data_IF_699798167051
#
_entry.id   IF_699798167051
#
_cell.length_a   1.000
_cell.length_b   1.000
_cell.length_c   1.000
_cell.angle_alpha   90.00
_cell.angle_beta   90.00
_cell.angle_gamma   90.00
#
_symmetry.space_group_name_H-M   'P 1'
#
loop_
_entity.id
_entity.type
_entity.pdbx_description
1 polymer ?
#
# COMPACT_ATOMS: atom_id res chain seq x y z
N UNK A 1 9.08 11.21 -2.82
CA UNK A 1 9.24 10.26 -2.12
C UNK A 1 8.95 8.96 -2.04
N UNK A 2 9.38 7.77 -2.13
CA UNK A 2 9.12 6.51 -2.43
C UNK A 2 7.90 5.87 -1.44
N UNK A 3 6.71 5.65 -1.85
CA UNK A 3 5.62 5.68 -1.21
C UNK A 3 4.93 4.38 -1.45
N UNK A 4 4.51 3.38 -0.33
CA UNK A 4 4.40 2.37 -0.81
C UNK A 4 3.21 2.32 -0.10
N UNK A 5 1.86 1.67 -1.23
CA UNK A 5 0.52 1.78 -0.81
C UNK A 5 -0.21 0.19 -0.34
N UNK A 6 -1.19 0.06 0.82
CA UNK A 6 -1.05 -1.38 1.26
C UNK A 6 -2.43 -1.28 0.54
N UNK A 7 -3.64 -2.69 0.88
CA UNK A 7 -4.57 -3.23 -0.29
C UNK A 7 -5.54 -1.91 0.02
N UNK A 8 -5.61 -1.91 1.36
CA UNK A 8 -6.77 -1.25 1.87
C UNK A 8 -7.20 0.39 0.99
N UNK A 9 -6.09 0.85 1.21
CA UNK A 9 -5.61 2.30 0.42
C UNK A 9 -6.35 2.02 -1.24
N UNK A 10 -5.63 0.66 -2.00
CA UNK A 10 -5.95 0.46 -3.50
C UNK A 10 -7.47 0.32 -3.59
N UNK A 11 -8.13 -0.38 -2.86
CA UNK A 11 -9.26 -0.89 -2.82
C UNK A 11 -10.29 0.35 -2.49
N UNK A 12 -9.84 1.41 -2.00
CA UNK A 12 -10.55 2.61 -1.89
C UNK A 12 -10.42 3.62 -3.08
N UNK A 13 -9.03 3.66 -3.60
CA UNK A 13 -9.30 4.36 -5.09
C UNK A 13 -9.30 3.53 -6.14
N UNK A 14 -10.04 2.30 -5.93
CA UNK A 14 -10.27 1.58 -7.01
C UNK A 14 -12.07 1.44 -7.58
N UNK A 15 -12.41 1.13 -5.88
CA UNK A 15 -13.93 0.60 -5.94
C UNK A 15 -14.24 1.91 -5.23
N UNK A 16 -14.16 2.66 -4.06
CA UNK A 16 -14.71 3.62 -3.66
C UNK A 16 -14.02 4.80 -3.68
N UNK A 17 -14.25 5.33 -4.73
CA UNK A 17 -13.42 6.91 -5.60
C UNK A 17 -14.17 8.07 -4.75
N UNK A 18 -13.71 8.90 -4.23
CA UNK A 18 -13.86 10.26 -3.35
C UNK A 18 -13.14 11.18 -3.75
N UNK A 19 -13.53 12.68 -3.45
CA UNK A 19 -12.10 13.72 -3.64
C UNK A 19 -10.91 13.43 -2.79
N UNK A 20 -11.33 12.97 -1.56
CA UNK A 20 -9.85 12.50 -1.15
C UNK A 20 -9.22 11.51 -1.49
N UNK A 21 -9.46 10.13 -2.21
CA UNK A 21 -8.96 9.24 -3.05
C UNK A 21 -8.14 10.14 -4.46
N UNK A 22 -8.59 11.18 -4.99
CA UNK A 22 -9.12 11.09 -6.02
C UNK A 22 -7.57 12.34 -5.57
N UNK A 23 -7.44 13.08 -4.76
CA UNK A 23 -6.65 14.05 -4.07
C UNK A 23 -5.31 13.75 -4.14
N UNK A 24 -5.57 12.18 -3.14
CA UNK A 24 -4.42 11.44 -2.85
C UNK A 24 -3.54 11.09 -3.86
N UNK A 25 -4.65 10.01 -5.04
CA UNK A 25 -3.72 9.86 -6.64
C UNK A 25 -3.44 11.09 -7.39
N UNK A 26 -3.55 12.04 -7.11
CA UNK A 26 -2.82 13.17 -8.34
C UNK A 26 -1.68 13.75 -7.32
N UNK A 27 -1.92 13.72 -5.93
CA UNK A 27 -0.77 14.12 -5.11
C UNK A 27 0.62 12.87 -5.70
N UNK A 28 0.24 11.72 -5.27
CA UNK A 28 0.85 10.85 -5.59
C UNK A 28 1.50 10.77 -6.86
N UNK A 29 0.41 10.47 -7.64
CA UNK A 29 1.04 10.63 -9.23
C UNK A 29 2.05 11.72 -9.37
N UNK A 30 2.03 12.87 -9.05
CA UNK A 30 2.49 13.70 -9.74
C UNK A 30 3.76 14.29 -8.76
N UNK A 31 4.00 13.91 -7.88
CA UNK A 31 5.00 14.26 -6.45
C UNK A 31 5.45 13.51 -6.15
N UNK A 32 5.09 12.19 -5.88
CA UNK A 32 6.02 11.33 -5.78
C UNK A 32 6.25 10.11 -6.29
N UNK A 33 6.83 9.02 -5.61
CA UNK A 33 7.13 7.42 -6.41
C UNK A 33 6.29 6.81 -5.62
N UNK A 34 4.74 6.26 -6.75
CA UNK A 34 4.22 4.95 -6.10
C UNK A 34 4.92 3.20 -6.29
N UNK A 35 5.20 2.90 -5.51
CA UNK A 35 5.83 1.51 -5.12
C UNK A 35 4.75 0.70 -4.48
N UNK A 36 4.19 -0.12 -5.54
CA UNK A 36 3.84 -1.66 -4.97
C UNK A 36 4.61 -2.63 -4.69
N UNK A 37 4.02 -3.66 -3.71
CA UNK A 37 5.22 -4.70 -3.89
C UNK A 37 4.09 -5.64 -4.61
N UNK A 38 4.23 -7.33 -5.56
CA UNK A 38 3.56 -7.91 -5.79
C UNK A 38 3.05 -8.90 -4.96
N UNK A 39 3.71 -8.96 -3.47
CA UNK A 39 2.04 -9.61 -2.61
C UNK A 39 0.89 -8.88 -2.65
N UNK A 40 0.78 -7.52 -2.37
CA UNK A 40 -0.18 -6.94 -2.04
C UNK A 40 -0.97 -6.77 -3.62
N UNK A 41 0.02 -6.81 -4.78
CA UNK A 41 -1.20 -6.78 -5.99
C UNK A 41 -1.82 -8.59 -6.41
N UNK A 42 -0.86 -9.61 -5.54
CA UNK A 42 -1.66 -10.66 -5.72
C UNK A 42 -3.24 -10.54 -4.91
N UNK A 43 -3.13 -10.12 -3.41
CA UNK A 43 -3.87 -10.29 -2.56
C UNK A 43 -5.01 -9.10 -3.08
N UNK A 44 -4.57 -8.37 -3.45
CA UNK A 44 -5.64 -7.38 -4.12
C UNK A 44 -6.07 -8.47 -5.10
N UNK A 45 -5.87 -8.84 -6.08
CA UNK A 45 -6.42 -9.54 -7.05
C UNK A 45 -7.77 -10.78 -6.11
N UNK A 46 -7.05 -11.09 -5.53
CA UNK A 46 -8.10 -12.25 -4.80
C UNK A 46 -9.24 -11.53 -3.89
N UNK A 47 -8.95 -10.58 -3.26
CA UNK A 47 -9.95 -10.11 -2.55
C UNK A 47 -11.04 -9.04 -3.87
N UNK A 48 -10.44 -9.16 -4.86
CA UNK A 48 -11.43 -8.25 -5.84
C UNK A 48 -12.37 -9.87 -6.74
N UNK A 49 -11.77 -11.07 -7.05
CA UNK A 49 -12.29 -12.10 -7.50
C UNK A 49 -13.58 -12.50 -6.83
N UNK A 50 -13.16 -12.78 -5.12
CA UNK A 50 -13.73 -12.91 -4.05
C UNK A 50 -15.23 -11.72 -3.67
N UNK A 51 -14.97 -10.56 -3.34
CA UNK A 51 -15.95 -9.92 -3.11
C UNK A 51 -16.56 -8.70 -4.15
N UNK A 52 -15.61 -8.42 -5.24
CA UNK A 52 -16.01 -7.83 -6.21
C UNK A 52 -15.56 -7.71 -7.42
N UNK A 53 -16.17 -9.55 -7.92
CA UNK A 53 -15.52 -9.91 -9.27
C UNK A 53 -16.00 -9.35 -10.32
N UNK A 54 -17.36 -8.73 -10.56
CA UNK A 54 -17.60 -7.84 -11.78
C UNK A 54 -16.74 -6.13 -12.18
N UNK A 55 -15.81 -6.03 -11.10
CA UNK A 55 -14.85 -5.23 -11.28
C UNK A 55 -13.59 -5.49 -11.38
N UNK A 56 -12.92 -6.70 -12.28
CA UNK A 56 -12.01 -6.69 -12.49
C UNK A 56 -11.36 -6.42 -13.63
N UNK A 57 -12.28 -5.64 -15.31
CA UNK A 57 -12.12 -4.92 -15.49
C UNK A 57 -11.66 -3.33 -15.06
N UNK A 58 -11.97 -2.85 -14.01
CA UNK A 58 -11.95 -1.84 -13.61
C UNK A 58 -10.26 -1.86 -12.21
N UNK A 59 -9.91 -2.79 -12.04
CA UNK A 59 -9.05 -3.39 -11.46
C UNK A 59 -7.83 -3.31 -12.75
N UNK A 60 -7.96 -3.75 -13.75
CA UNK A 60 -6.85 -4.29 -14.76
C UNK A 60 -6.94 -2.30 -15.26
N UNK A 61 -8.18 -1.58 -15.42
CA UNK A 61 -7.80 -0.71 -15.80
C UNK A 61 -6.83 0.21 -15.34
N UNK A 62 -7.20 0.13 -13.82
CA UNK A 62 -6.45 0.97 -12.95
C UNK A 62 -5.41 0.42 -12.84
N UNK A 63 -4.31 -0.69 -12.98
CA UNK A 63 -2.99 -0.80 -13.10
C UNK A 63 -2.37 -0.57 -14.49
N UNK A 64 -3.01 -0.32 -15.13
CA UNK A 64 -2.32 0.33 -16.72
C UNK A 64 -2.25 1.74 -16.53
N UNK A 65 -2.85 2.54 -15.53
CA UNK A 65 -3.31 4.24 -16.03
C UNK A 65 -2.27 4.42 -14.98
N UNK A 66 -2.15 3.91 -13.33
CA UNK A 66 -1.01 4.51 -12.10
C UNK A 66 -0.14 3.61 -12.84
N UNK A 67 1.49 5.11 -12.50
CA UNK A 67 2.28 4.86 -12.95
C UNK A 67 3.00 4.82 -11.37
N UNK A 68 3.75 3.08 -11.36
CA UNK A 68 4.12 2.80 -10.12
C UNK A 68 5.31 1.64 -10.32
N UNK A 69 6.33 1.99 -9.37
CA UNK A 69 7.31 0.73 -9.75
C UNK A 69 7.12 -0.61 -8.81
N UNK A 70 7.05 -1.66 -9.09
CA UNK A 70 7.12 -2.86 -8.87
C UNK A 70 7.88 -3.11 -7.97
N UNK A 71 7.72 -3.57 -6.97
CA UNK A 71 8.84 -4.31 -6.08
C UNK A 71 8.62 -5.58 -5.52
N UNK A 72 9.34 -6.79 -5.22
CA UNK A 72 9.35 -8.08 -4.92
C UNK A 72 9.59 -8.54 -3.35
N UNK A 73 8.24 -8.95 -3.26
CA UNK A 73 8.47 -9.83 -1.43
C UNK A 73 9.29 -10.55 -1.22
N UNK A 74 10.55 -10.74 -0.17
CA UNK A 74 11.68 -11.47 -0.17
C UNK A 74 11.12 -13.15 -0.03
N UNK A 75 12.27 -13.56 -0.41
CA UNK A 75 11.27 -15.34 -0.63
C UNK A 75 11.58 -16.01 0.67
N UNK A 76 12.12 -15.31 1.91
CA UNK A 76 12.36 -16.04 3.15
C UNK A 76 11.76 -14.48 4.19
N UNK A 77 10.90 -14.52 5.10
CA UNK A 77 11.08 -13.40 6.09
C UNK A 77 11.32 -14.38 7.45
N UNK A 78 12.01 -13.99 8.58
CA UNK A 78 12.27 -14.15 9.66
C UNK A 78 11.46 -13.18 10.46
N UNK A 79 10.20 -13.52 11.21
CA UNK A 79 9.27 -12.62 11.77
C UNK A 79 10.69 -11.85 12.95
N UNK A 80 11.70 -12.57 13.45
CA UNK A 80 12.52 -11.87 14.52
C UNK A 80 13.35 -10.84 13.89
N UNK A 81 13.50 -10.45 13.23
CA UNK A 81 14.43 -9.85 12.18
C UNK A 81 13.79 -8.50 11.92
N UNK A 82 12.00 -8.12 12.65
CA UNK A 82 11.46 -7.20 11.90
C UNK A 82 10.80 -6.80 13.43
N UNK A 83 9.90 -5.02 13.45
CA UNK A 83 9.41 -4.76 14.44
C UNK A 83 7.76 -6.18 14.51
N UNK A 84 7.22 -6.51 15.68
CA UNK A 84 6.29 -7.04 15.71
C UNK A 84 5.26 -6.60 15.51
N UNK A 85 4.39 -7.27 14.80
CA UNK A 85 3.03 -7.11 14.37
C UNK A 85 1.99 -7.91 14.56
N UNK A 86 1.08 -7.44 15.20
CA UNK A 86 -0.20 -8.37 15.31
C UNK A 86 -0.78 -9.68 14.47
N UNK A 87 -1.00 -9.78 13.36
CA UNK A 87 -1.32 -10.31 11.88
C UNK A 87 0.29 -10.99 11.61
N UNK A 88 0.27 -11.89 11.64
CA UNK A 88 1.85 -12.26 10.96
C UNK A 88 1.82 -12.45 9.53
N UNK A 89 0.44 -12.29 8.41
CA UNK A 89 0.47 -12.53 7.47
C UNK A 89 0.83 -10.55 6.83
N UNK A 90 1.03 -10.08 7.90
CA UNK A 90 1.52 -8.55 7.17
C UNK A 90 2.89 -8.02 7.55
N UNK A 91 3.64 -9.24 7.78
CA UNK A 91 5.05 -9.54 7.99
C UNK A 91 5.68 -9.00 6.20
N UNK A 92 4.77 -10.45 5.22
CA UNK A 92 5.68 -10.00 3.72
C UNK A 92 5.71 -8.44 3.36
N UNK A 93 4.91 -7.88 3.85
CA UNK A 93 4.09 -6.07 3.48
C UNK A 93 5.58 -5.21 4.40
N UNK A 94 5.39 -5.71 5.71
CA UNK A 94 6.18 -4.97 6.54
C UNK A 94 7.66 -5.22 6.09
N UNK A 95 8.33 -6.28 5.57
CA UNK A 95 9.71 -6.72 5.65
C UNK A 95 9.61 -6.40 3.97
N UNK A 96 8.76 -5.94 3.22
CA UNK A 96 9.07 -5.05 1.73
C UNK A 96 9.82 -3.94 2.00
N UNK A 97 8.43 -3.10 2.97
CA UNK A 97 8.72 -1.92 3.09
C UNK A 97 10.16 -1.42 3.38
N UNK A 98 10.64 -1.91 4.92
CA UNK A 98 11.80 -1.79 5.12
C UNK A 98 13.16 -2.41 4.14
N UNK A 99 12.80 -3.43 3.71
CA UNK A 99 14.28 -3.74 2.77
C UNK A 99 14.00 -2.95 1.16
N UNK A 100 12.76 -2.02 0.76
CA UNK A 100 12.99 -1.60 -0.06
C UNK A 100 13.15 0.03 0.06
N UNK A 101 13.33 0.07 1.27
CA UNK A 101 13.86 2.00 1.92
C UNK A 101 12.75 2.90 1.41
N UNK A 102 11.23 2.44 1.60
CA UNK A 102 10.19 2.90 1.78
C UNK A 102 10.49 4.14 2.31
N UNK A 103 10.16 5.25 2.05
CA UNK A 103 9.63 6.61 2.99
C UNK A 103 8.49 7.08 3.49
N UNK A 104 7.29 6.14 2.44
CA UNK A 104 6.19 6.24 3.62
C UNK A 104 4.96 5.06 2.94
N UNK A 105 4.14 4.57 4.26
CA UNK A 105 3.66 3.32 4.04
C UNK A 105 2.12 3.85 4.15
N UNK A 106 1.49 3.80 3.46
CA UNK A 106 0.33 4.19 3.73
C UNK A 106 -0.93 3.20 3.51
N UNK A 107 -1.62 3.20 4.92
CA UNK A 107 -2.11 2.39 4.98
C UNK A 107 -3.65 2.67 5.90
N UNK A 108 -4.53 2.21 6.09
CA UNK A 108 -5.82 2.11 7.33
C UNK A 108 -5.93 0.88 8.52
N UNK A 109 -4.75 0.03 8.14
CA UNK A 109 -4.71 -0.87 9.22
C UNK A 109 -4.25 -0.52 10.60
N UNK A 110 -4.88 -0.34 11.62
CA UNK A 110 -4.07 -0.38 12.70
C UNK A 110 -3.32 -0.98 13.70
N UNK A 111 -2.91 -2.39 13.00
CA UNK A 111 -1.73 -3.01 13.10
C UNK A 111 -0.60 -2.61 12.84
N UNK A 112 -0.42 -1.78 11.66
CA UNK A 112 0.60 -0.84 11.12
C UNK A 112 0.72 0.32 12.36
N UNK A 113 -0.76 1.07 11.96
CA UNK A 113 -0.62 2.75 12.38
C UNK A 113 0.12 2.53 13.94
N UNK A 114 0.08 1.40 14.72
CA UNK A 114 0.26 1.51 16.28
C UNK A 114 1.68 1.11 16.11
N UNK A 115 2.30 0.58 14.99
CA UNK A 115 4.01 0.37 15.25
C UNK A 115 4.77 1.77 15.32
N UNK A 116 5.54 1.58 16.38
CA UNK A 116 6.74 2.63 16.93
C UNK A 116 7.65 2.10 16.08
N UNK A 117 7.93 2.30 14.75
CA UNK A 117 9.36 2.39 13.84
C UNK A 117 9.16 3.49 13.30
N UNK A 118 10.35 4.50 13.19
CA UNK A 118 11.02 5.47 12.48
C UNK A 118 10.89 5.40 10.82
N UNK A 119 11.00 4.64 10.34
CA UNK A 119 11.28 3.96 9.11
C UNK A 119 10.34 2.72 8.38
N UNK A 120 9.62 2.77 7.43
CA UNK A 120 9.20 3.73 6.76
C UNK A 120 7.76 4.20 7.74
N UNK A 121 7.82 5.85 7.42
CA UNK A 121 6.95 6.40 7.90
C UNK A 121 5.63 6.08 7.70
N UNK A 122 4.13 5.71 9.32
CA UNK A 122 3.29 4.72 8.43
C UNK A 122 1.92 6.12 9.30
N UNK A 123 1.28 6.01 7.92
CA UNK A 123 0.31 7.22 7.80
C UNK A 123 -0.64 6.75 7.07
N UNK A 124 -1.99 7.33 7.82
CA UNK A 124 -3.35 6.97 6.85
C UNK A 124 -3.46 8.05 5.60
N UNK A 125 -4.24 7.88 4.48
CA UNK A 125 -4.47 8.82 3.57
C UNK A 125 -4.64 10.96 4.26
N UNK A 126 -5.24 10.58 5.11
CA UNK A 126 -5.77 12.16 6.12
C UNK A 126 -4.38 12.31 6.14
N UNK A 127 -3.88 11.75 7.06
CA UNK A 127 -2.37 11.98 7.80
C UNK A 127 -1.21 12.55 6.80
N UNK A 128 -1.07 11.59 5.43
CA UNK A 128 -0.30 12.08 4.57
C UNK A 128 -1.03 13.02 3.43
N UNK A 129 -2.14 13.60 3.34
CA UNK A 129 -2.71 14.82 2.55
C UNK A 129 -2.22 15.60 3.37
N UNK A 130 -2.06 15.62 4.74
CA UNK A 130 -1.95 17.22 5.64
C UNK A 130 -0.37 17.61 5.60
N UNK A 131 0.34 16.21 5.66
CA UNK A 131 1.99 16.60 5.75
C UNK A 131 2.85 16.81 4.21
N UNK A 132 2.50 15.43 3.36
CA UNK A 132 2.74 16.02 2.15
C UNK A 132 2.06 16.07 1.21
N UNK A 133 1.10 17.21 1.32
CA UNK A 133 0.53 17.57 -0.23
C UNK A 133 1.17 18.52 -1.05
#
# INVERSE_FOLDING_TARGET
MRVMLDTNILISMIFFPSLITRRLAQVLSTRHHIILCDYIIQELRLVTERKFPQKMGALNQFFLELPFDLVYTPGKIDPDSYPSIRDSKDYPILATAILENIDVFLTGDKDFLVLDISSPEILNMNEFLEKYN
#
